data_IF_584135488525
#
_entry.id   IF_584135488525
#
_cell.length_a   1.000
_cell.length_b   1.000
_cell.length_c   1.000
_cell.angle_alpha   90.00
_cell.angle_beta   90.00
_cell.angle_gamma   90.00
#
_symmetry.space_group_name_H-M   'P 1'
#
loop_
_entity.id
_entity.type
_entity.pdbx_description
1 polymer ?
#
# COMPACT_ATOMS: atom_id res chain seq x y z
N UNK A 1 2.44 -15.28 -19.72
CA UNK A 1 1.63 -14.38 -19.19
C UNK A 1 2.15 -13.37 -17.77
N UNK A 2 1.91 -12.07 -18.20
CA UNK A 2 2.55 -11.06 -17.19
C UNK A 2 1.88 -10.48 -16.17
N UNK A 3 1.65 -10.18 -15.34
CA UNK A 3 0.98 -9.93 -14.40
C UNK A 3 1.66 -8.16 -14.68
N UNK A 4 0.43 -7.21 -14.54
CA UNK A 4 0.70 -5.79 -14.61
C UNK A 4 0.73 -5.11 -13.45
N UNK A 5 1.43 -4.01 -13.72
CA UNK A 5 1.24 -2.94 -12.10
C UNK A 5 0.01 -3.01 -11.72
N UNK A 6 -0.95 -2.46 -12.66
CA UNK A 6 -2.45 -2.35 -12.07
C UNK A 6 -3.06 -3.91 -11.41
N UNK A 7 -2.57 -5.08 -11.83
CA UNK A 7 -3.12 -6.37 -11.28
C UNK A 7 -2.48 -6.55 -10.13
N UNK A 8 -1.16 -5.77 -9.47
CA UNK A 8 -0.43 -5.96 -8.42
C UNK A 8 -1.07 -4.74 -7.45
N UNK A 9 -1.93 -3.76 -7.87
CA UNK A 9 -2.23 -2.99 -7.30
C UNK A 9 -3.53 -3.39 -6.57
N UNK A 10 -4.16 -4.08 -7.74
CA UNK A 10 -5.55 -5.15 -7.49
C UNK A 10 -5.54 -5.54 -6.18
N UNK A 11 -4.29 -6.68 -5.97
CA UNK A 11 -4.49 -7.53 -5.05
C UNK A 11 -3.77 -6.81 -3.91
N UNK A 12 -3.09 -5.77 -3.91
CA UNK A 12 -2.87 -4.94 -2.53
C UNK A 12 -3.96 -4.33 -1.92
N UNK A 13 -5.20 -3.81 -2.69
CA UNK A 13 -6.26 -3.75 -2.38
C UNK A 13 -6.71 -4.79 -1.93
N UNK A 14 -7.30 -6.02 -2.31
CA UNK A 14 -8.11 -6.95 -1.96
C UNK A 14 -7.54 -7.47 -0.53
N UNK A 15 -6.06 -7.33 0.04
CA UNK A 15 -5.48 -7.74 1.18
C UNK A 15 -5.96 -6.41 2.45
N UNK A 16 -5.57 -5.73 1.86
CA UNK A 16 -6.05 -4.10 2.52
C UNK A 16 -7.73 -3.85 3.32
N UNK A 17 -8.43 -4.94 2.10
CA UNK A 17 -10.03 -4.90 2.29
C UNK A 17 -10.52 -5.86 2.91
N UNK A 18 -10.05 -7.21 2.42
CA UNK A 18 -10.54 -8.08 3.33
C UNK A 18 -9.40 -8.88 4.67
N UNK A 19 -8.27 -8.07 4.69
CA UNK A 19 -7.23 -8.21 5.79
C UNK A 19 -6.28 -9.77 4.97
N UNK A 20 -4.96 -9.74 5.28
CA UNK A 20 -4.02 -10.19 4.50
C UNK A 20 -3.86 -11.57 4.55
N UNK A 21 -4.91 -12.40 5.42
CA UNK A 21 -5.38 -13.60 5.34
C UNK A 21 -6.31 -13.91 4.63
N UNK A 22 -7.25 -12.96 3.69
CA UNK A 22 -7.73 -13.12 2.63
C UNK A 22 -7.75 -14.28 1.99
N UNK A 23 -6.37 -14.35 1.06
CA UNK A 23 -4.93 -15.04 0.52
C UNK A 23 -5.14 -16.58 0.46
N UNK A 24 -5.45 -16.86 2.29
CA UNK A 24 -5.42 -18.27 2.62
C UNK A 24 -6.77 -19.09 2.38
N UNK A 25 -8.05 -18.17 2.14
CA UNK A 25 -9.16 -18.40 1.40
C UNK A 25 -9.41 -18.51 -0.05
N UNK A 26 -8.26 -17.96 -0.73
CA UNK A 26 -8.60 -17.56 -2.60
C UNK A 26 -7.76 -18.68 -3.25
N UNK A 27 -8.51 -18.70 -4.19
CA UNK A 27 -7.67 -19.77 -5.79
C UNK A 27 -7.34 -19.03 -6.63
N UNK A 28 -6.58 -18.62 -7.38
CA UNK A 28 -6.14 -18.23 -8.53
C UNK A 28 -6.63 -19.11 -10.03
N UNK A 29 -7.44 -18.42 -10.69
CA UNK A 29 -8.15 -18.88 -11.72
C UNK A 29 -7.79 -18.15 -12.90
N UNK A 30 -6.87 -19.33 -13.44
CA UNK A 30 -6.77 -18.75 -14.94
C UNK A 30 -7.65 -18.85 -16.12
N UNK A 31 -8.10 -18.14 -16.66
CA UNK A 31 -8.97 -18.28 -17.71
C UNK A 31 -8.32 -18.52 -19.15
N UNK A 32 -8.94 -18.77 -20.12
CA UNK A 32 -8.25 -19.06 -21.47
C UNK A 32 -7.27 -20.03 -21.42
N UNK A 33 -7.59 -21.04 -20.86
CA UNK A 33 -6.48 -22.24 -20.92
C UNK A 33 -5.94 -22.77 -22.27
N UNK A 34 -7.26 -22.83 -23.20
CA UNK A 34 -7.27 -22.74 -24.44
C UNK A 34 -5.74 -22.77 -25.28
N UNK A 35 -5.81 -21.32 -24.77
CA UNK A 35 -4.83 -20.68 -25.63
C UNK A 35 -2.96 -20.43 -25.28
N UNK A 36 -3.20 -21.48 -24.12
CA UNK A 36 -1.66 -21.89 -23.67
C UNK A 36 -1.43 -22.68 -25.15
N UNK A 37 -0.58 -22.99 -25.75
CA UNK A 37 -0.11 -23.68 -26.85
C UNK A 37 1.04 -24.45 -25.84
N UNK A 38 1.88 -24.62 -26.43
CA UNK A 38 3.16 -25.33 -25.99
C UNK A 38 3.64 -25.70 -24.79
N UNK A 39 3.32 -24.07 -23.93
CA UNK A 39 3.70 -23.81 -22.50
C UNK A 39 2.40 -24.12 -21.51
N UNK A 40 3.14 -24.98 -20.23
CA UNK A 40 2.48 -25.79 -19.39
C UNK A 40 2.08 -23.79 -18.77
N UNK A 41 0.96 -24.27 -17.43
CA UNK A 41 0.43 -23.41 -16.52
C UNK A 41 1.59 -23.06 -15.63
N UNK A 42 2.20 -24.15 -15.12
CA UNK A 42 3.55 -24.16 -14.40
C UNK A 42 4.82 -23.62 -14.91
N UNK A 43 5.08 -23.67 -16.30
CA UNK A 43 6.04 -22.80 -16.39
C UNK A 43 6.15 -21.32 -16.54
N UNK A 44 4.34 -21.13 -16.38
CA UNK A 44 4.25 -19.63 -17.22
C UNK A 44 3.88 -19.20 -15.22
N UNK A 45 3.59 -19.50 -14.62
CA UNK A 45 4.16 -19.11 -12.89
C UNK A 45 5.28 -19.46 -12.73
N UNK A 46 6.51 -20.44 -12.76
CA UNK A 46 8.04 -20.47 -12.18
C UNK A 46 9.22 -19.42 -13.37
N UNK A 47 8.47 -18.82 -14.27
CA UNK A 47 9.02 -17.87 -14.98
C UNK A 47 8.48 -16.88 -14.56
N UNK A 48 7.66 -16.33 -13.97
CA UNK A 48 7.50 -15.05 -12.77
C UNK A 48 7.76 -15.06 -11.18
N UNK A 49 8.03 -14.28 -11.07
CA UNK A 49 8.60 -14.27 -9.59
C UNK A 49 7.35 -13.67 -9.15
N UNK A 50 6.97 -12.56 -9.47
CA UNK A 50 5.61 -11.81 -8.91
C UNK A 50 4.07 -12.93 -9.02
N UNK A 51 3.96 -13.78 -10.08
CA UNK A 51 2.78 -14.62 -10.14
C UNK A 51 3.23 -16.06 -9.13
N UNK A 52 4.64 -16.46 -9.09
CA UNK A 52 4.84 -17.59 -8.77
C UNK A 52 4.33 -17.05 -6.92
N UNK A 53 5.12 -15.91 -6.29
CA UNK A 53 5.23 -15.46 -4.78
C UNK A 53 2.84 -15.18 -4.89
N UNK A 54 2.28 -14.58 -5.56
CA UNK A 54 1.24 -14.82 -5.55
C UNK A 54 0.84 -16.35 -5.44
N UNK A 55 0.64 -17.16 -6.00
CA UNK A 55 0.57 -18.44 -6.02
C UNK A 55 1.19 -19.29 -4.63
N UNK A 56 2.17 -18.98 -4.03
CA UNK A 56 2.80 -19.20 -3.21
C UNK A 56 1.75 -18.86 -1.56
N UNK A 57 1.66 -17.69 -1.98
CA UNK A 57 0.59 -16.60 -0.88
C UNK A 57 -0.67 -17.82 -0.82
N UNK A 58 -1.37 -18.01 -1.56
CA UNK A 58 -2.94 -18.94 -2.20
C UNK A 58 -2.33 -19.91 -1.64
N UNK A 59 -1.19 -20.97 -1.13
CA UNK A 59 -0.89 -22.15 -0.67
C UNK A 59 -0.79 -22.95 -1.75
N UNK A 60 -0.15 -22.53 -2.95
CA UNK A 60 -0.35 -22.85 -4.69
C UNK A 60 -1.33 -23.21 -4.82
N UNK A 61 -2.41 -22.71 -5.00
CA UNK A 61 -3.71 -23.32 -5.26
C UNK A 61 -3.86 -22.05 -6.24
N UNK A 62 -3.86 -22.98 -7.79
CA UNK A 62 -4.36 -22.59 -8.98
C UNK A 62 -5.68 -23.22 -9.33
N UNK A 63 -6.08 -22.64 -10.69
CA UNK A 63 -7.12 -23.76 -11.72
C UNK A 63 -7.38 -22.97 -13.01
N UNK A 64 -7.29 -23.79 -13.98
CA UNK A 64 -7.47 -23.38 -15.49
C UNK A 64 -8.34 -23.58 -15.60
N UNK A 65 -9.24 -23.08 -16.55
CA UNK A 65 -10.04 -22.77 -17.08
C UNK A 65 -10.46 -22.59 -18.42
N UNK A 66 -10.68 -23.80 -19.14
CA UNK A 66 -10.79 -23.09 -20.44
C UNK A 66 -12.16 -23.30 -21.02
N UNK A 67 -12.75 -21.75 -21.31
CA UNK A 67 -13.76 -21.46 -22.05
C UNK A 67 -14.59 -21.89 -23.60
N UNK A 68 -13.24 -23.15 -24.20
CA UNK A 68 -13.88 -23.47 -25.54
C UNK A 68 -14.40 -24.37 -25.20
N UNK A 69 -15.69 -24.27 -25.50
CA UNK A 69 -17.04 -25.01 -24.79
C UNK A 69 -18.27 -24.80 -24.91
N UNK A 70 -18.40 -23.39 -25.11
CA UNK A 70 -20.28 -22.68 -25.07
C UNK A 70 -20.44 -22.37 -26.57
N UNK A 71 -20.27 -22.86 -27.72
CA UNK A 71 -20.51 -22.08 -28.96
C UNK A 71 -20.04 -22.91 -30.33
N UNK A 72 -19.74 -24.34 -30.15
CA UNK A 72 -20.10 -25.32 -31.70
C UNK A 72 -21.35 -25.45 -31.33
N UNK A 73 -22.55 -25.14 -31.69
CA UNK A 73 -23.64 -26.06 -32.01
C UNK A 73 -23.27 -27.56 -32.67
N UNK A 74 -23.61 -28.52 -32.01
CA UNK A 74 -23.68 -29.65 -32.74
C UNK A 74 -24.07 -29.60 -33.91
N UNK A 75 -23.84 -30.03 -34.96
CA UNK A 75 -24.20 -30.34 -36.30
C UNK A 75 -24.53 -31.79 -36.08
N UNK A 76 -26.75 -31.88 -36.13
CA UNK A 76 -27.16 -33.27 -36.36
C UNK A 76 -26.78 -34.08 -37.27
N UNK A 77 -26.18 -34.99 -37.24
CA UNK A 77 -26.16 -35.88 -38.72
C UNK A 77 -24.85 -36.36 -39.11
N UNK A 78 -23.10 -35.62 -38.08
CA UNK A 78 -21.96 -35.99 -38.68
C UNK A 78 -22.10 -37.38 -37.97
N UNK A 79 -21.25 -38.63 -38.94
CA UNK A 79 -21.14 -39.73 -38.64
C UNK A 79 -19.87 -40.61 -37.48
N UNK A 80 -19.51 -39.26 -36.89
CA UNK A 80 -19.11 -39.67 -35.72
C UNK A 80 -19.33 -39.17 -34.37
N UNK A 81 -19.86 -39.91 -33.40
CA UNK A 81 -20.06 -39.58 -32.23
C UNK A 81 -19.58 -38.75 -31.14
N UNK A 82 -19.46 -37.30 -31.55
CA UNK A 82 -18.64 -36.53 -31.27
C UNK A 82 -19.14 -35.37 -30.35
N UNK A 83 -20.47 -35.84 -29.84
CA UNK A 83 -21.47 -34.52 -29.15
C UNK A 83 -20.97 -35.06 -27.56
N UNK A 84 -20.34 -35.75 -27.21
CA UNK A 84 -20.27 -36.44 -25.74
C UNK A 84 -19.14 -36.53 -24.91
N UNK A 85 -18.07 -35.46 -26.03
CA UNK A 85 -17.30 -36.03 -25.75
C UNK A 85 -16.67 -34.08 -25.04
N UNK A 86 -17.23 -33.28 -25.47
CA UNK A 86 -17.10 -31.85 -25.43
C UNK A 86 -17.73 -31.25 -24.19
N UNK A 87 -19.03 -31.76 -23.62
CA UNK A 87 -19.67 -31.67 -22.45
C UNK A 87 -19.60 -32.00 -21.28
N UNK A 88 -18.54 -33.27 -21.40
CA UNK A 88 -18.37 -34.06 -20.41
C UNK A 88 -16.81 -32.70 -20.23
N UNK A 89 -15.93 -32.54 -20.40
CA UNK A 89 -14.74 -31.63 -20.60
C UNK A 89 -15.20 -30.32 -19.33
N UNK A 90 -16.30 -29.87 -19.40
CA UNK A 90 -16.23 -28.61 -18.72
C UNK A 90 -17.25 -29.02 -17.39
N UNK A 91 -17.94 -29.90 -17.62
CA UNK A 91 -18.27 -30.59 -16.12
C UNK A 91 -17.13 -31.25 -15.01
N UNK A 92 -16.26 -31.66 -15.79
CA UNK A 92 -15.39 -31.98 -14.97
C UNK A 92 -13.84 -30.99 -14.58
N UNK A 93 -14.14 -29.80 -14.97
CA UNK A 93 -13.26 -28.96 -15.03
C UNK A 93 -13.63 -28.05 -13.95
N UNK A 94 -15.33 -28.25 -13.89
CA UNK A 94 -16.47 -27.50 -12.33
C UNK A 94 -15.71 -28.59 -10.86
N UNK A 95 -15.96 -29.76 -11.60
CA UNK A 95 -16.09 -30.47 -10.63
C UNK A 95 -14.44 -30.63 -9.81
N UNK A 96 -13.41 -30.43 -10.64
CA UNK A 96 -11.94 -30.03 -10.23
C UNK A 96 -11.58 -28.69 -9.03
N UNK A 97 -12.68 -27.80 -9.86
CA UNK A 97 -12.65 -26.92 -8.87
C UNK A 97 -13.34 -26.71 -7.49
N UNK A 98 -14.21 -27.64 -8.01
CA UNK A 98 -15.02 -27.75 -6.47
C UNK A 98 -14.41 -28.82 -5.18
N UNK A 99 -13.72 -29.39 -6.23
CA UNK A 99 -12.99 -30.10 -5.12
C UNK A 99 -11.32 -29.47 -4.62
N UNK A 100 -10.93 -28.74 -5.50
CA UNK A 100 -9.67 -27.88 -4.84
C UNK A 100 -10.66 -27.03 -3.79
N UNK A 101 -11.35 -26.45 -4.03
CA UNK A 101 -12.39 -25.50 -2.70
C UNK A 101 -12.73 -26.32 -1.75
N UNK A 102 -13.14 -27.60 -1.47
CA UNK A 102 -13.26 -28.61 -0.27
C UNK A 102 -11.87 -28.85 0.30
N UNK A 103 -11.11 -28.87 -0.49
CA UNK A 103 -9.83 -29.25 0.17
C UNK A 103 -8.80 -27.59 0.56
N UNK A 104 -9.24 -26.99 0.05
CA UNK A 104 -8.63 -25.58 0.95
C UNK A 104 -9.80 -25.20 2.40
N UNK A 105 -10.81 -25.42 2.30
CA UNK A 105 -11.76 -25.43 3.32
C UNK A 105 -11.12 -26.35 4.52
N UNK A 106 -10.95 -27.72 3.93
CA UNK A 106 -10.23 -28.81 4.55
C UNK A 106 -8.58 -27.97 5.45
N UNK A 107 -8.18 -27.20 4.46
CA UNK A 107 -6.77 -27.36 4.84
C UNK A 107 -6.97 -25.65 6.07
N UNK A 108 -7.89 -25.15 5.59
CA UNK A 108 -8.18 -23.70 6.77
C UNK A 108 -9.02 -24.61 8.08
N UNK A 109 -8.63 -25.84 8.42
CA UNK A 109 -9.48 -26.23 9.42
C UNK A 109 -11.30 -26.57 9.35
N UNK A 110 -11.45 -26.40 8.26
CA UNK A 110 -12.85 -26.66 8.11
C UNK A 110 -14.02 -25.28 8.07
N UNK A 111 -12.98 -23.98 8.39
CA UNK A 111 -13.18 -21.96 8.36
C UNK A 111 -13.36 -21.77 7.21
N UNK A 112 -14.62 -21.13 7.02
CA UNK A 112 -14.75 -20.43 6.20
C UNK A 112 -14.44 -18.47 6.34
N UNK A 113 -14.03 -18.43 5.13
CA UNK A 113 -13.75 -16.73 5.72
C UNK A 113 -14.78 -15.88 5.59
N UNK A 114 -14.75 -15.86 6.86
CA UNK A 114 -16.16 -15.19 8.04
C UNK A 114 -16.77 -13.52 8.00
N UNK A 115 -17.34 -12.86 8.12
CA UNK A 115 -17.64 -11.75 8.82
C UNK A 115 -16.55 -11.06 10.23
N UNK A 116 -16.04 -12.14 10.89
CA UNK A 116 -15.47 -11.69 12.16
C UNK A 116 -14.11 -11.69 11.43
N UNK A 117 -13.40 -12.36 10.95
CA UNK A 117 -12.20 -11.90 9.63
C UNK A 117 -12.40 -11.03 9.32
N UNK A 118 -13.87 -10.61 8.40
CA UNK A 118 -13.43 -8.85 7.91
C UNK A 118 -13.36 -8.30 8.78
N UNK A 119 -14.08 -7.73 9.67
CA UNK A 119 -14.27 -7.55 11.12
C UNK A 119 -13.35 -6.72 11.60
N UNK A 120 -12.23 -7.76 11.87
CA UNK A 120 -11.02 -8.21 12.11
C UNK A 120 -10.17 -6.92 11.47
N UNK A 121 -10.12 -7.25 10.18
CA UNK A 121 -9.58 -6.55 9.36
C UNK A 121 -9.50 -5.40 9.24
N UNK A 122 -10.72 -4.90 9.39
CA UNK A 122 -11.54 -3.54 9.45
C UNK A 122 -11.02 -2.48 10.56
N UNK A 123 -10.52 -3.31 11.87
CA UNK A 123 -10.05 -2.91 12.94
C UNK A 123 -9.00 -2.55 13.03
N UNK A 124 -8.21 -3.35 12.27
CA UNK A 124 -6.50 -3.11 11.74
C UNK A 124 -6.23 -2.36 11.30
N UNK A 125 -7.21 -1.82 10.25
CA UNK A 125 -7.07 -0.72 9.18
C UNK A 125 -7.42 -0.06 10.21
N UNK A 126 -8.37 0.67 10.56
CA UNK A 126 -8.46 1.45 11.59
C UNK A 126 -7.74 1.92 12.48
N UNK A 127 -7.02 0.73 13.04
CA UNK A 127 -5.61 1.23 14.01
C UNK A 127 -4.52 1.73 13.68
N UNK A 128 -4.53 1.21 12.19
CA UNK A 128 -3.36 1.43 11.39
C UNK A 128 -3.31 3.16 10.96
N UNK A 129 -4.44 3.04 10.68
CA UNK A 129 -4.68 4.52 9.97
C UNK A 129 -4.84 5.79 10.98
N UNK A 130 -5.19 5.15 12.26
CA UNK A 130 -5.30 6.35 13.61
C UNK A 130 -3.53 6.42 14.16
N UNK A 131 -3.22 5.33 13.87
CA UNK A 131 -1.54 5.53 14.34
C UNK A 131 -0.92 6.45 13.35
N UNK A 132 -1.11 6.51 12.12
CA UNK A 132 -0.59 7.31 11.23
C UNK A 132 -1.00 8.44 11.24
N UNK A 133 -2.01 8.71 11.92
CA UNK A 133 -2.27 10.18 12.00
C UNK A 133 -1.62 10.95 13.06
N UNK A 134 -1.69 9.94 14.17
CA UNK A 134 -1.47 10.57 15.40
C UNK A 134 0.70 10.94 15.41
N UNK A 135 1.31 9.74 14.32
CA UNK A 135 2.49 9.82 13.83
C UNK A 135 2.38 11.12 13.14
N UNK A 136 1.89 11.68 12.47
CA UNK A 136 1.80 13.03 11.90
C UNK A 136 1.69 14.09 12.55
N UNK A 137 0.61 14.27 13.49
CA UNK A 137 0.32 14.80 14.10
C UNK A 137 1.43 15.13 15.12
N UNK A 138 2.24 14.16 15.59
CA UNK A 138 3.16 14.40 16.37
C UNK A 138 4.45 15.14 15.88
N UNK A 139 5.04 14.79 14.32
CA UNK A 139 6.00 15.62 14.08
C UNK A 139 5.31 16.82 13.51
N UNK A 140 4.24 17.40 13.13
CA UNK A 140 3.91 18.46 12.72
C UNK A 140 3.51 19.29 14.58
N UNK A 141 3.35 18.62 15.24
CA UNK A 141 3.52 19.47 16.61
C UNK A 141 4.98 19.56 16.87
N UNK A 142 6.25 18.63 16.77
CA UNK A 142 7.38 18.82 17.08
C UNK A 142 7.64 20.12 16.40
N UNK A 143 7.35 20.18 15.10
CA UNK A 143 7.84 21.32 14.34
C UNK A 143 7.50 22.97 14.47
N UNK A 144 6.16 23.03 14.74
CA UNK A 144 5.50 24.00 15.86
C UNK A 144 5.87 24.41 16.71
N UNK A 145 6.62 23.47 17.67
CA UNK A 145 7.13 23.23 18.68
C UNK A 145 8.61 24.08 18.24
N UNK A 146 9.07 23.60 17.65
CA UNK A 146 10.85 24.14 17.23
C UNK A 146 10.88 25.49 16.80
N UNK A 147 9.60 25.81 15.43
CA UNK A 147 9.57 27.40 15.31
C UNK A 147 9.49 28.24 16.12
N UNK A 148 8.31 27.85 17.11
CA UNK A 148 7.99 28.86 18.31
C UNK A 148 9.23 28.93 19.12
N UNK A 149 10.36 28.25 19.16
CA UNK A 149 11.49 28.29 19.70
C UNK A 149 12.44 29.26 19.06
N UNK A 150 12.63 29.25 17.77
CA UNK A 150 13.06 29.64 17.22
C UNK A 150 12.95 30.81 17.20
N UNK A 151 11.80 31.32 16.51
CA UNK A 151 11.10 32.64 16.76
C UNK A 151 11.22 33.52 18.30
N UNK A 152 11.33 32.77 19.29
CA UNK A 152 11.78 33.50 20.59
C UNK A 152 12.90 34.00 20.55
N UNK A 153 13.98 32.95 20.24
CA UNK A 153 15.32 32.83 20.05
C UNK A 153 16.07 34.24 19.29
N UNK A 154 15.11 34.25 18.22
CA UNK A 154 15.45 35.46 17.49
C UNK A 154 14.73 36.79 17.49
N UNK A 155 13.59 37.02 18.73
CA UNK A 155 12.79 37.97 19.21
C UNK A 155 14.05 38.38 20.34
N UNK A 156 14.23 37.72 20.97
CA UNK A 156 15.50 37.80 21.80
C UNK A 156 17.00 38.50 21.40
N UNK A 157 17.66 38.06 20.21
CA UNK A 157 18.50 38.55 19.52
C UNK A 157 18.29 40.03 19.36
N UNK A 158 17.59 40.03 18.68
CA UNK A 158 16.89 41.85 17.89
C UNK A 158 16.99 42.48 19.38
N UNK A 159 16.11 42.14 20.17
CA UNK A 159 15.98 43.29 21.38
C UNK A 159 17.04 43.99 21.98
N UNK A 160 18.06 42.50 22.42
CA UNK A 160 19.32 42.66 22.46
C UNK A 160 19.64 43.52 21.70
N UNK A 161 20.01 43.52 20.37
CA UNK A 161 21.14 44.14 19.46
C UNK A 161 20.16 45.70 19.47
N UNK A 162 18.97 45.73 19.32
CA UNK A 162 18.28 46.90 19.78
C UNK A 162 18.86 48.06 21.09
N UNK A 163 19.22 47.12 22.47
CA UNK A 163 19.89 47.44 23.57
C UNK A 163 21.02 48.11 23.33
N UNK A 164 21.52 47.31 22.68
CA UNK A 164 22.98 47.47 22.51
C UNK A 164 23.26 48.83 21.12
N UNK A 165 22.66 48.65 20.10
CA UNK A 165 22.81 49.87 19.75
C UNK A 165 22.53 51.16 20.57
N UNK A 166 21.56 51.19 21.24
CA UNK A 166 20.91 52.47 22.17
C UNK A 166 22.04 52.61 23.06
N UNK A 167 22.76 51.57 23.87
CA UNK A 167 23.65 51.95 24.62
C UNK A 167 24.81 52.98 24.11
N UNK A 168 25.43 52.20 22.37
CA UNK A 168 26.27 52.73 21.55
C UNK A 168 26.13 53.73 21.24
N UNK A 169 24.73 55.04 21.04
CA UNK A 169 24.71 55.49 20.62
C UNK A 169 24.81 56.58 21.79
N UNK A 170 24.49 56.30 23.04
CA UNK A 170 24.15 57.38 24.16
C UNK A 170 25.34 57.42 24.42
N UNK A 171 26.66 56.19 24.66
CA UNK A 171 28.12 56.39 24.79
C UNK A 171 28.50 57.42 23.85
N UNK A 172 28.45 57.26 22.28
CA UNK A 172 28.83 58.46 21.49
C UNK A 172 28.73 59.72 21.68
N UNK A 173 27.38 60.32 22.41
CA UNK A 173 26.41 61.49 22.48
C UNK A 173 27.32 62.01 23.70
N UNK A 174 27.94 61.25 24.90
CA UNK A 174 28.47 61.37 26.09
C UNK A 174 29.81 61.88 26.01
N UNK A 175 30.79 61.50 24.95
CA UNK A 175 31.95 61.59 24.84
C UNK A 175 32.01 63.10 24.42
N UNK A 176 31.28 63.32 23.32
CA UNK A 176 31.01 64.51 22.36
C UNK A 176 30.80 65.61 23.63
N UNK A 177 29.83 65.35 24.54
CA UNK A 177 29.71 66.41 25.56
C UNK A 177 30.51 66.55 26.21
N UNK A 178 31.57 65.45 26.74
CA UNK A 178 32.38 65.42 27.86
C UNK A 178 33.64 66.60 27.15
N UNK A 179 34.02 66.27 25.85
CA UNK A 179 34.89 67.24 25.02
C UNK A 179 35.00 67.98 24.86
N UNK A 180 33.98 68.86 24.96
CA UNK A 180 33.45 70.40 24.91
C UNK A 180 33.18 71.04 25.96
N UNK A 181 32.62 70.23 26.94
CA UNK A 181 32.74 70.71 28.18
C UNK A 181 34.15 71.21 29.29
N UNK A 182 35.11 70.05 28.62
CA UNK A 182 36.73 70.24 29.22
C UNK A 182 37.47 71.25 28.21
N UNK A 183 36.79 71.78 26.75
CA UNK A 183 37.34 72.72 26.00
C UNK A 183 36.73 74.12 26.37
N UNK A 184 35.77 73.92 26.83
CA UNK A 184 34.87 75.53 27.54
C UNK A 184 35.78 75.51 28.70
N UNK A 185 35.47 75.05 29.72
CA UNK A 185 36.45 75.30 30.98
C UNK A 185 37.89 75.62 30.89
N UNK A 186 38.57 75.13 29.43
CA UNK A 186 39.93 76.07 29.58
C UNK A 186 39.87 76.97 29.28
N UNK A 187 39.21 77.97 28.86
CA UNK A 187 39.10 78.89 28.12
C UNK A 187 38.62 80.10 29.21
N UNK A 188 37.92 80.09 30.53
CA UNK A 188 37.80 80.86 31.63
C UNK A 188 38.52 80.80 32.58
#
# INVERSE_FOLDING_TARGET
>A
MRITEHEQQILQMIKMMFGQDVLKYSIILFTRGDLLKDQTIEELINNNNKLRDLVDQCGGRYHVFSNRGLGRKCVPGGAWGGCGFLRQNNREQVNDLLQKIDTMIKQNGGRYYSNEIYEEAERFRQEEEEWREQQEKKKIQEFKRREKERKEKIEKVMKAEEERNRAEEKSSKTDIGAGVGAAVRAFI
#
